data_IF_084472403514
#
_entry.id   IF_084472403514
#
_cell.length_a   1.000
_cell.length_b   1.000
_cell.length_c   1.000
_cell.angle_alpha   90.00
_cell.angle_beta   90.00
_cell.angle_gamma   90.00
#
_symmetry.space_group_name_H-M   'P 1'
#
loop_
_entity.id
_entity.type
_entity.pdbx_description
1 polymer ?
#
# COMPACT_ATOMS: atom_id res chain seq x y z
N UNK A 1 9.26 31.29 1.06
CA UNK A 1 9.52 31.17 -0.30
C UNK A 1 8.54 29.90 -1.06
N UNK A 2 7.66 29.47 -0.47
CA UNK A 2 6.95 27.91 -0.79
C UNK A 2 5.71 28.94 -1.35
N UNK A 3 4.91 30.15 -0.57
CA UNK A 3 3.75 30.37 -0.86
C UNK A 3 3.56 31.39 -2.02
N UNK A 4 4.82 31.89 -3.44
CA UNK A 4 4.82 32.82 -4.16
C UNK A 4 4.57 31.61 -5.16
N UNK A 5 4.88 30.02 -5.17
CA UNK A 5 4.22 29.66 -6.51
C UNK A 5 3.36 29.34 -6.53
N UNK A 6 1.92 29.82 -5.99
CA UNK A 6 0.26 29.60 -6.32
C UNK A 6 -0.33 30.80 -6.76
N UNK A 7 0.60 31.80 -7.44
CA UNK A 7 0.20 33.42 -7.63
C UNK A 7 0.15 32.99 -9.46
N UNK A 8 1.27 32.27 -10.02
CA UNK A 8 1.09 32.54 -11.35
C UNK A 8 -0.47 32.09 -11.77
N UNK A 9 -1.20 32.53 -12.76
CA UNK A 9 -2.08 32.66 -13.53
C UNK A 9 -2.10 31.16 -14.62
N UNK A 10 -1.91 29.92 -13.95
CA UNK A 10 -1.89 29.20 -14.74
C UNK A 10 -3.17 28.26 -15.09
N UNK A 11 -4.15 28.63 -16.17
CA UNK A 11 -5.14 27.79 -16.69
C UNK A 11 -5.75 26.48 -15.41
N UNK A 12 -6.58 26.51 -15.09
CA UNK A 12 -7.06 25.48 -14.46
C UNK A 12 -6.77 24.21 -15.09
N UNK A 13 -7.65 24.45 -15.90
CA UNK A 13 -7.56 23.12 -17.04
C UNK A 13 -6.38 22.42 -16.90
N UNK A 14 -5.21 23.33 -17.10
CA UNK A 14 -3.52 23.09 -17.44
C UNK A 14 -3.06 22.40 -16.23
N UNK A 15 -3.62 22.59 -14.87
CA UNK A 15 -2.88 22.20 -13.92
C UNK A 15 -3.92 21.20 -13.65
N UNK A 16 -4.89 20.65 -13.70
CA UNK A 16 -5.81 19.03 -13.93
C UNK A 16 -4.95 18.05 -14.57
N UNK A 17 -5.09 18.49 -15.96
CA UNK A 17 -4.00 17.50 -16.59
C UNK A 17 -2.94 17.23 -16.09
N UNK A 18 -1.77 18.39 -15.94
CA UNK A 18 -0.38 18.21 -15.15
C UNK A 18 -0.97 17.23 -14.35
N UNK A 19 -1.51 17.50 -13.23
CA UNK A 19 -1.97 16.49 -12.10
C UNK A 19 -1.88 15.02 -12.33
N UNK A 20 -2.81 14.77 -13.35
CA UNK A 20 -2.74 13.00 -13.89
C UNK A 20 -2.09 13.10 -14.86
N UNK A 21 -0.83 13.72 -16.08
CA UNK A 21 0.23 13.06 -16.28
C UNK A 21 1.19 12.94 -15.08
N UNK A 22 1.03 13.41 -14.34
CA UNK A 22 1.99 13.19 -12.63
C UNK A 22 1.31 11.99 -12.21
N UNK A 23 0.69 11.27 -11.96
CA UNK A 23 0.20 10.19 -11.71
C UNK A 23 0.42 8.74 -12.85
N UNK A 24 0.67 9.21 -14.16
CA UNK A 24 0.94 8.51 -15.15
C UNK A 24 2.47 8.16 -15.26
N UNK A 25 3.25 9.42 -15.07
CA UNK A 25 4.79 9.30 -15.08
C UNK A 25 4.98 8.53 -13.34
N UNK A 26 4.61 8.17 -12.29
CA UNK A 26 4.34 7.33 -11.23
C UNK A 26 4.24 6.19 -11.29
N UNK A 27 3.40 5.66 -12.21
CA UNK A 27 2.92 4.37 -12.33
C UNK A 27 4.11 4.05 -13.22
N UNK A 28 4.40 4.79 -14.11
CA UNK A 28 5.62 3.99 -15.32
C UNK A 28 6.75 4.00 -14.29
N UNK A 29 7.20 5.12 -13.49
CA UNK A 29 8.46 4.17 -12.97
C UNK A 29 7.64 3.17 -11.86
N UNK A 30 7.23 3.04 -10.80
CA UNK A 30 6.99 1.81 -10.27
C UNK A 30 6.44 0.52 -11.00
N UNK A 31 6.48 0.62 -12.36
CA UNK A 31 6.52 -0.73 -13.45
C UNK A 31 8.17 -0.75 -13.40
N UNK A 32 8.84 -0.01 -13.34
CA UNK A 32 10.47 -0.42 -13.45
C UNK A 32 11.50 -0.63 -12.49
N UNK A 33 10.56 0.11 -11.42
CA UNK A 33 11.29 -0.35 -9.44
C UNK A 33 10.55 -1.67 -9.36
N UNK A 34 9.71 -1.89 -9.49
CA UNK A 34 8.99 -2.90 -8.57
C UNK A 34 9.31 -4.48 -8.66
N UNK A 35 9.65 -4.93 -7.73
CA UNK A 35 9.80 -6.61 -7.97
C UNK A 35 8.63 -7.17 -8.26
N UNK A 36 8.52 -8.56 -9.64
CA UNK A 36 7.72 -8.69 -9.51
C UNK A 36 7.35 -9.91 -8.68
N UNK A 37 8.46 -10.74 -8.03
CA UNK A 37 8.93 -11.72 -7.19
C UNK A 37 8.52 -11.25 -5.72
N UNK A 38 8.60 -10.02 -5.44
CA UNK A 38 8.89 -9.19 -4.48
C UNK A 38 6.89 -8.95 -4.11
N UNK A 39 6.44 -8.78 -4.97
CA UNK A 39 4.57 -9.05 -5.52
C UNK A 39 4.07 -10.38 -4.51
N UNK A 40 5.05 -11.38 -5.93
CA UNK A 40 4.45 -12.77 -5.25
C UNK A 40 4.65 -12.78 -4.23
N UNK A 41 5.64 -12.89 -3.69
CA UNK A 41 6.36 -13.33 -2.17
C UNK A 41 5.50 -12.83 -1.50
N UNK A 42 4.96 -11.52 -1.20
CA UNK A 42 4.07 -11.21 -0.40
C UNK A 42 2.67 -11.20 -0.43
N UNK A 43 1.84 -11.98 -1.37
CA UNK A 43 1.10 -12.30 -1.94
C UNK A 43 0.46 -13.60 -1.23
N UNK A 44 1.77 -14.07 -1.40
CA UNK A 44 2.12 -15.74 -0.79
C UNK A 44 1.88 -15.90 0.65
N UNK A 45 2.94 -14.80 1.52
CA UNK A 45 2.50 -14.13 2.71
C UNK A 45 1.16 -14.28 3.37
N UNK A 46 0.47 -12.93 2.61
CA UNK A 46 -0.85 -12.63 3.29
C UNK A 46 -1.80 -14.07 3.18
N UNK A 47 -1.71 -14.68 2.12
CA UNK A 47 -2.69 -16.49 1.72
C UNK A 47 -2.12 -16.61 2.80
N UNK A 48 -1.09 -16.96 2.92
CA UNK A 48 -0.68 -17.99 4.25
C UNK A 48 -0.49 -17.70 5.46
N UNK A 49 -1.15 -16.58 5.60
CA UNK A 49 -0.87 -16.01 7.10
C UNK A 49 -2.94 -16.14 7.97
N UNK A 50 -2.17 -16.20 9.12
CA UNK A 50 -3.47 -16.74 10.03
C UNK A 50 -4.26 -15.38 9.99
N UNK A 51 -3.29 -14.12 10.21
CA UNK A 51 -3.81 -12.35 10.18
C UNK A 51 -2.87 -11.81 9.42
N UNK A 52 -3.51 -10.99 8.79
CA UNK A 52 -3.05 -9.82 8.14
C UNK A 52 -2.96 -8.22 9.05
N UNK A 53 -2.33 -7.61 9.24
CA UNK A 53 -2.38 -6.25 9.76
C UNK A 53 -1.91 -5.41 8.69
N UNK A 54 -2.70 -4.31 8.74
CA UNK A 54 -1.70 -3.06 7.86
C UNK A 54 -1.67 -1.85 8.75
N UNK A 55 -0.34 -1.12 8.87
CA UNK A 55 -0.45 -0.30 9.21
C UNK A 55 0.07 1.20 8.42
N UNK A 56 0.19 2.33 8.30
CA UNK A 56 0.36 3.27 7.47
C UNK A 56 -0.82 4.51 7.81
N UNK A 57 -0.55 5.47 6.75
CA UNK A 57 -1.29 6.47 6.89
C UNK A 57 -2.18 7.28 7.97
N UNK A 58 -1.97 8.84 8.85
CA UNK A 58 -2.30 8.87 9.82
C UNK A 58 -3.50 8.09 10.88
N UNK A 59 -2.93 6.76 11.51
CA UNK A 59 -3.87 5.95 12.13
C UNK A 59 -4.52 6.87 13.48
N UNK A 60 -5.74 6.72 12.81
CA UNK A 60 -6.43 7.92 13.61
C UNK A 60 -6.79 7.72 15.60
N UNK A 61 -5.90 6.58 15.76
CA UNK A 61 -5.60 6.51 17.02
C UNK A 61 -4.06 5.71 17.22
N UNK A 62 -2.76 5.94 17.69
CA UNK A 62 -1.95 5.34 18.19
C UNK A 62 -2.15 4.44 19.24
N UNK A 63 -3.24 4.29 20.16
CA UNK A 63 -3.67 3.58 21.07
C UNK A 63 -4.24 1.86 20.37
N UNK A 64 -4.96 2.63 19.32
CA UNK A 64 -5.93 1.22 18.74
C UNK A 64 -4.79 0.47 17.94
N UNK A 65 -3.95 1.12 17.21
CA UNK A 65 -2.95 0.23 16.30
C UNK A 65 -1.86 -0.20 17.83
N UNK A 66 -1.69 0.40 18.85
CA UNK A 66 -0.89 -0.25 19.69
C UNK A 66 -1.55 -1.63 20.34
N UNK A 67 -3.11 -1.51 20.42
CA UNK A 67 -3.97 -2.87 20.82
C UNK A 67 -3.91 -3.90 20.32
N UNK A 68 -4.12 -3.35 18.97
CA UNK A 68 -4.09 -4.75 17.90
C UNK A 68 -3.03 -5.38 17.89
N UNK A 69 -1.50 -4.60 17.70
CA UNK A 69 0.06 -5.06 17.50
C UNK A 69 0.40 -5.53 18.64
N UNK A 70 -0.47 -5.60 20.08
CA UNK A 70 -0.03 -6.35 21.23
C UNK A 70 -0.10 -7.73 21.22
N UNK A 71 -1.17 -8.23 20.46
CA UNK A 71 -1.59 -9.96 20.13
C UNK A 71 -1.11 -10.46 18.61
N UNK A 72 -0.18 -9.88 17.85
CA UNK A 72 0.50 -10.39 17.05
C UNK A 72 1.15 -11.04 17.40
N UNK A 73 1.49 -12.74 16.37
CA UNK A 73 2.36 -13.78 16.62
C UNK A 73 2.91 -13.99 15.99
N UNK A 74 3.87 -15.00 16.17
CA UNK A 74 4.55 -15.79 15.15
C UNK A 74 3.47 -16.53 13.97
N UNK A 75 3.55 -16.53 12.77
CA UNK A 75 2.45 -16.81 11.95
C UNK A 75 1.42 -15.67 10.94
N UNK A 76 1.88 -14.93 11.90
CA UNK A 76 0.45 -13.46 11.78
C UNK A 76 1.89 -12.59 10.48
N UNK A 77 1.04 -11.56 9.54
CA UNK A 77 1.84 -10.65 8.59
C UNK A 77 1.74 -9.18 9.21
N UNK A 78 2.48 -8.51 9.24
CA UNK A 78 2.30 -7.53 9.46
C UNK A 78 3.08 -6.44 8.20
N UNK A 79 2.25 -5.67 7.58
CA UNK A 79 2.75 -4.24 6.55
C UNK A 79 2.30 -3.27 6.80
N UNK A 80 3.96 -2.62 6.94
CA UNK A 80 3.70 -1.19 6.94
C UNK A 80 3.74 -0.57 5.76
N UNK A 81 3.55 0.83 5.88
CA UNK A 81 3.32 1.14 4.57
C UNK A 81 3.75 2.86 5.04
N UNK A 82 4.73 3.24 4.31
CA UNK A 82 5.70 4.49 4.74
C UNK A 82 5.81 5.11 3.26
N UNK A 83 5.61 6.75 3.43
CA UNK A 83 5.91 7.30 2.34
C UNK A 83 6.58 8.87 2.84
N UNK A 84 7.30 9.56 1.65
CA UNK A 84 7.60 11.14 1.84
C UNK A 84 8.47 11.30 3.30
N UNK A 85 8.67 11.97 4.27
CA UNK A 85 8.80 12.08 5.79
C UNK A 85 9.10 11.03 6.43
N UNK A 86 7.96 10.26 5.84
CA UNK A 86 7.92 8.94 6.81
C UNK A 86 7.51 8.63 8.42
N UNK A 87 6.27 8.37 8.67
CA UNK A 87 6.22 8.36 10.35
C UNK A 87 6.60 7.31 10.95
N UNK A 88 7.36 7.67 12.11
CA UNK A 88 8.17 6.88 13.16
C UNK A 88 7.39 5.95 13.57
N UNK A 89 5.97 6.30 14.83
CA UNK A 89 4.88 5.54 14.48
C UNK A 89 4.76 3.86 13.40
N UNK A 90 5.10 3.70 12.20
CA UNK A 90 4.74 3.13 11.36
C UNK A 90 6.47 2.03 11.99
N UNK A 91 7.42 2.76 12.04
CA UNK A 91 8.22 2.47 12.31
C UNK A 91 8.83 1.81 13.57
N UNK A 92 8.20 2.25 14.52
CA UNK A 92 8.41 1.60 15.43
C UNK A 92 7.65 0.25 16.19
N UNK A 93 6.25 0.91 15.15
CA UNK A 93 5.49 -0.45 15.27
C UNK A 93 5.89 -1.52 14.42
N UNK A 94 6.49 -1.48 13.18
CA UNK A 94 7.02 -2.84 12.74
C UNK A 94 8.23 -2.99 13.63
N UNK A 95 9.52 -2.60 13.79
CA UNK A 95 10.18 -2.43 15.09
C UNK A 95 9.74 -3.88 16.55
N UNK A 96 8.71 -3.11 16.71
CA UNK A 96 8.63 -4.08 17.68
C UNK A 96 7.25 -5.34 17.57
N UNK A 97 7.17 -5.43 16.12
CA UNK A 97 6.55 -6.75 15.81
C UNK A 97 7.64 -7.81 15.47
N UNK A 98 8.40 -7.24 14.53
CA UNK A 98 9.64 -7.94 14.22
C UNK A 98 10.47 -8.34 15.14
N UNK A 99 10.24 -7.64 16.35
CA UNK A 99 10.92 -8.19 17.71
C UNK A 99 10.35 -9.82 18.53
N UNK A 100 9.02 -9.73 17.71
CA UNK A 100 8.50 -10.92 18.69
C UNK A 100 8.63 -11.85 17.25
N UNK A 101 9.37 -11.99 16.31
CA UNK A 101 9.15 -12.73 15.30
C UNK A 101 8.19 -13.06 14.44
N UNK A 102 7.40 -11.73 14.59
CA UNK A 102 6.15 -11.77 13.24
C UNK A 102 6.72 -11.36 12.06
N UNK A 103 6.17 -11.85 10.76
CA UNK A 103 6.95 -11.98 9.69
C UNK A 103 6.57 -9.91 9.27
N UNK A 104 7.44 -9.29 8.75
CA UNK A 104 7.01 -8.26 8.32
C UNK A 104 7.27 -7.59 7.28
N UNK A 105 6.28 -6.61 6.15
CA UNK A 105 6.37 -6.25 5.14
C UNK A 105 6.90 -4.80 5.36
N UNK A 106 7.44 -4.34 4.37
CA UNK A 106 7.29 -2.86 3.90
C UNK A 106 7.51 -2.36 3.08
N UNK A 107 6.40 -1.31 2.41
CA UNK A 107 5.50 -0.32 1.48
C UNK A 107 6.15 1.01 1.56
N UNK A 108 7.17 1.74 0.40
CA UNK A 108 7.94 2.85 1.04
C UNK A 108 7.75 3.45 -0.40
N UNK A 109 8.21 4.50 -0.61
CA UNK A 109 9.08 4.79 -1.79
C UNK A 109 10.29 5.34 -1.93
N UNK A 110 11.12 4.72 -0.84
CA UNK A 110 12.49 5.47 -0.94
C UNK A 110 13.23 3.79 -0.20
N UNK A 111 14.70 3.87 -0.99
CA UNK A 111 15.79 2.43 -0.73
C UNK A 111 16.46 2.81 0.53
N UNK A 112 16.05 4.35 0.89
CA UNK A 112 16.71 4.68 2.55
C UNK A 112 16.00 4.70 3.43
N UNK A 113 14.79 4.68 3.34
CA UNK A 113 13.53 4.60 4.37
C UNK A 113 13.94 3.74 5.41
N UNK A 114 13.67 4.23 6.81
CA UNK A 114 14.11 3.73 8.10
C UNK A 114 12.86 2.55 8.76
N UNK A 115 12.07 2.57 7.86
CA UNK A 115 10.95 1.53 7.60
C UNK A 115 11.42 -0.30 7.10
N UNK A 116 12.61 -0.09 6.54
CA UNK A 116 13.47 -1.58 5.78
C UNK A 116 14.23 -1.59 6.66
N UNK A 117 14.69 -1.03 7.57
CA UNK A 117 15.67 -1.80 8.33
C UNK A 117 14.91 -2.95 9.03
N UNK A 118 13.52 -2.40 9.60
CA UNK A 118 12.47 -3.26 10.07
C UNK A 118 11.59 -4.32 9.50
N UNK A 119 12.07 -5.12 8.51
CA UNK A 119 10.82 -5.51 7.30
C UNK A 119 11.67 -6.55 6.75
N UNK A 120 11.17 -7.97 6.64
CA UNK A 120 11.66 -9.24 5.97
C UNK A 120 11.67 -8.92 4.89
N UNK A 121 10.58 -8.76 4.23
CA UNK A 121 10.35 -8.11 2.81
C UNK A 121 10.24 -6.58 2.25
N UNK A 122 10.31 -6.26 1.22
CA UNK A 122 11.00 -4.94 1.05
C UNK A 122 10.08 -4.64 -0.20
N UNK A 123 8.86 -4.08 -0.64
CA UNK A 123 8.08 -3.05 -1.91
C UNK A 123 8.61 -2.04 -1.82
N UNK A 124 9.87 -1.61 -2.46
CA UNK A 124 10.37 0.13 -3.14
C UNK A 124 9.31 0.22 -4.34
N UNK A 125 8.84 1.17 -3.89
CA UNK A 125 7.61 1.73 -5.02
C UNK A 125 8.38 3.41 -5.36
N UNK A 126 7.44 3.92 -6.62
CA UNK A 126 7.83 5.42 -6.97
C UNK A 126 6.40 5.97 -6.14
N UNK A 127 6.35 7.27 -5.88
CA UNK A 127 5.33 8.74 -5.70
C UNK A 127 5.94 9.80 -6.07
N UNK A 128 4.73 10.44 -6.29
CA UNK A 128 4.40 11.93 -6.63
C UNK A 128 4.96 12.85 -6.18
N UNK A 129 5.75 13.87 -5.69
CA UNK A 129 5.06 15.02 -4.81
C UNK A 129 6.40 15.54 -4.40
N UNK A 130 6.50 16.53 -4.14
CA UNK A 130 7.53 17.74 -3.49
C UNK A 130 6.20 17.91 -2.28
N UNK A 131 6.91 17.59 -1.04
CA UNK A 131 6.45 17.97 0.82
C UNK A 131 4.64 17.98 1.00
N UNK A 132 3.95 18.27 0.03
CA UNK A 132 2.69 19.30 0.70
C UNK A 132 1.52 17.95 -0.28
N UNK A 133 1.83 17.97 -1.21
CA UNK A 133 1.13 16.79 -2.00
C UNK A 133 1.54 15.72 -2.62
N UNK A 134 1.41 14.76 -2.20
CA UNK A 134 1.93 13.14 -2.82
C UNK A 134 0.77 12.56 -3.42
N UNK A 135 1.49 11.83 -4.32
CA UNK A 135 0.22 10.74 -5.00
C UNK A 135 0.28 9.29 -4.65
N UNK A 136 -1.10 8.79 -4.56
CA UNK A 136 -0.68 7.97 -3.49
C UNK A 136 -1.33 6.69 -4.70
N UNK A 137 -1.56 7.22 -5.69
CA UNK A 137 -1.62 6.49 -7.19
C UNK A 137 -0.38 4.81 -6.91
N UNK A 138 0.80 4.44 -6.60
CA UNK A 138 1.16 3.42 -6.67
C UNK A 138 0.37 2.59 -5.91
N UNK A 139 0.25 3.30 -4.72
CA UNK A 139 -0.08 2.24 -3.29
C UNK A 139 -1.17 1.18 -3.75
N UNK A 140 -1.91 2.12 -4.32
CA UNK A 140 -3.41 1.56 -4.55
C UNK A 140 -2.75 0.73 -5.73
N UNK A 141 -2.12 1.16 -6.75
CA UNK A 141 -2.02 0.44 -7.94
C UNK A 141 -1.28 -0.89 -7.46
N UNK A 142 -0.55 -0.81 -6.73
CA UNK A 142 0.09 -2.05 -6.15
C UNK A 142 -0.44 -3.34 -4.96
N UNK A 143 -2.12 -2.58 -4.08
CA UNK A 143 -2.48 -3.48 -4.07
C UNK A 143 -3.56 -4.05 -4.77
N UNK A 144 -3.96 -3.40 -6.03
CA UNK A 144 -4.63 -4.01 -6.96
C UNK A 144 -3.88 -5.11 -7.55
N UNK A 145 -2.49 -4.90 -7.94
CA UNK A 145 -1.94 -6.01 -7.94
C UNK A 145 -1.60 -7.65 -7.30
N UNK A 146 -1.37 -6.68 -5.94
CA UNK A 146 -1.97 -8.00 -4.90
C UNK A 146 -3.11 -8.85 -5.10
N UNK A 147 -4.49 -7.99 -5.26
CA UNK A 147 -5.48 -8.62 -5.16
C UNK A 147 -5.59 -9.66 -6.76
N UNK A 148 -5.18 -9.57 -7.53
CA UNK A 148 -4.50 -9.70 -8.84
C UNK A 148 -4.20 -11.04 -9.08
N UNK A 149 -3.19 -10.88 -7.95
CA UNK A 149 -2.27 -12.25 -7.93
C UNK A 149 -3.02 -13.04 -6.88
N UNK A 150 -3.86 -12.71 -5.87
CA UNK A 150 -5.22 -13.87 -4.76
C UNK A 150 -5.78 -14.51 -6.06
N UNK A 151 -6.58 -13.89 -6.65
CA UNK A 151 -7.59 -14.35 -8.10
C UNK A 151 -6.44 -15.49 -8.45
N UNK A 152 -5.57 -14.91 -9.37
CA UNK A 152 -4.82 -15.83 -9.50
C UNK A 152 -4.45 -17.16 -9.31
N UNK A 153 -4.41 -17.06 -7.55
CA UNK A 153 -3.48 -18.32 -6.59
C UNK A 153 -4.71 -19.37 -6.40
N UNK A 154 -6.02 -18.60 -5.93
CA UNK A 154 -7.35 -18.97 -6.24
C UNK A 154 -7.91 -20.30 -6.80
N UNK A 155 -7.83 -19.59 -8.17
CA UNK A 155 -7.73 -20.51 -9.21
C UNK A 155 -9.44 -20.67 -9.16
N UNK A 156 -9.60 -22.29 -9.72
CA UNK A 156 -11.49 -22.23 -10.33
C UNK A 156 -12.10 -21.79 -8.68
N UNK A 157 -11.67 -22.15 -7.33
CA UNK A 157 -12.28 -21.50 -6.20
C UNK A 157 -12.45 -20.48 -5.85
N UNK A 158 -11.35 -18.98 -6.56
CA UNK A 158 -11.89 -17.70 -6.23
C UNK A 158 -13.03 -17.03 -8.02
N UNK A 159 -12.59 -18.12 -9.21
CA UNK A 159 -13.31 -17.52 -9.95
C UNK A 159 -15.01 -17.99 -9.85
N UNK A 160 -15.42 -19.00 -9.14
CA UNK A 160 -16.59 -19.35 -9.08
C UNK A 160 -17.50 -18.02 -7.39
N UNK A 161 -16.34 -17.93 -6.85
CA UNK A 161 -17.08 -17.15 -5.51
C UNK A 161 -17.27 -15.70 -6.21
N UNK A 162 -16.26 -15.33 -7.19
CA UNK A 162 -16.75 -13.87 -7.81
C UNK A 162 -18.05 -14.17 -8.97
N UNK A 163 -18.52 -15.41 -9.50
CA UNK A 163 -19.24 -15.44 -10.39
C UNK A 163 -20.40 -15.39 -9.13
N UNK A 164 -20.48 -16.00 -8.00
CA UNK A 164 -21.54 -15.95 -7.23
C UNK A 164 -21.69 -14.54 -6.74
N UNK A 165 -20.76 -13.87 -6.29
CA UNK A 165 -20.80 -12.76 -5.89
C UNK A 165 -21.42 -11.37 -6.89
N UNK A 166 -21.11 -11.46 -8.12
CA UNK A 166 -22.06 -11.04 -9.12
C UNK A 166 -23.01 -11.33 -9.68
N UNK A 167 -23.43 -12.68 -9.24
CA UNK A 167 -24.87 -13.11 -9.41
C UNK A 167 -25.58 -12.37 -8.15
N UNK A 168 -25.12 -12.15 -6.67
CA UNK A 168 -25.86 -11.44 -5.84
C UNK A 168 -25.85 -10.14 -6.06
N UNK A 169 -24.73 -9.85 -6.67
CA UNK A 169 -24.80 -7.92 -7.00
C UNK A 169 -26.30 -7.90 -8.29
N UNK A 170 -26.40 -8.44 -9.05
CA UNK A 170 -27.05 -8.65 -10.16
C UNK A 170 -28.75 -8.30 -9.32
N UNK A 171 -28.60 -9.74 -8.53
CA UNK A 171 -30.45 -10.10 -7.72
C UNK A 171 -31.05 -8.54 -7.31
N UNK A 172 -29.71 -7.91 -6.71
CA UNK A 172 -29.67 -6.67 -5.26
C UNK A 172 -30.01 -5.48 -6.24
N UNK A 173 -29.93 -5.24 -7.63
CA UNK A 173 -29.87 -4.07 -8.64
C UNK A 173 -28.38 -3.12 -7.86
N UNK A 174 -27.44 -3.32 -7.62
CA UNK A 174 -26.48 -3.06 -7.24
C UNK A 174 -26.38 -1.40 -8.21
N UNK A 175 -26.29 -2.35 -9.78
CA UNK A 175 -25.99 -0.78 -10.57
C UNK A 175 -26.89 -0.13 -10.94
N UNK A 176 -27.35 0.79 -11.55
CA UNK A 176 -28.38 1.37 -12.81
C UNK A 176 -28.43 0.74 -14.11
#
# INVERSE_FOLDING_TARGET
MVLNALEENVDDSDTIKKSLLKDIEVLNETVVKIKIEAIEKVTSLIYNSKRTYIIGFESTSRSIAGYYLRHCKPGDVVIGISFGQGMRLTVDALKKVQAKGVTTVAITDSEVSPLLEFADHKLVTAICGEFVYSSSVSAFSIANTIIQQFIKMGGEKSATHLRELQQQMDDLNVWY
#
